data_IF_301020920439
#
_entry.id   IF_301020920439
#
_cell.length_a   1.000
_cell.length_b   1.000
_cell.length_c   1.000
_cell.angle_alpha   90.00
_cell.angle_beta   90.00
_cell.angle_gamma   90.00
#
_symmetry.space_group_name_H-M   'P 1'
#
loop_
_entity.id
_entity.type
_entity.pdbx_description
1 polymer ?
#
# COMPACT_ATOMS: atom_id res chain seq x y z
N UNK A 1 1.86 2.14 11.98
CA UNK A 1 0.68 3.06 12.15
C UNK A 1 0.55 3.71 12.98
N UNK A 2 0.85 3.04 14.24
CA UNK A 2 0.14 3.67 15.74
C UNK A 2 1.09 5.11 15.93
N UNK A 3 2.26 4.92 15.85
CA UNK A 3 3.56 5.96 16.10
C UNK A 3 3.24 6.96 15.30
N UNK A 4 2.78 6.94 13.71
CA UNK A 4 2.89 7.72 12.73
C UNK A 4 1.67 8.45 12.91
N UNK A 5 0.69 8.28 13.69
CA UNK A 5 -0.53 8.55 14.13
C UNK A 5 -0.42 9.94 14.93
N UNK A 6 1.11 9.22 16.04
CA UNK A 6 0.86 10.56 16.87
C UNK A 6 2.41 11.31 16.20
N UNK A 7 2.89 10.98 15.14
CA UNK A 7 4.66 12.00 15.13
C UNK A 7 4.12 12.13 13.63
N UNK A 8 3.34 12.33 13.08
CA UNK A 8 3.37 12.59 11.31
C UNK A 8 2.78 13.79 10.79
N UNK A 9 1.58 14.37 12.04
CA UNK A 9 1.11 15.42 12.08
C UNK A 9 0.69 15.95 10.43
N UNK A 10 0.57 17.23 10.38
CA UNK A 10 -0.02 17.64 8.85
C UNK A 10 0.67 17.29 7.66
N UNK A 11 2.16 17.26 7.99
CA UNK A 11 3.21 16.67 6.74
C UNK A 11 2.87 15.40 6.46
N UNK A 12 2.51 14.19 6.74
CA UNK A 12 2.24 13.23 6.64
C UNK A 12 0.78 13.04 6.19
N UNK A 13 -0.02 14.16 6.58
CA UNK A 13 -0.80 13.98 5.81
C UNK A 13 -1.54 14.47 4.85
N UNK A 14 -0.64 15.47 4.08
CA UNK A 14 -0.84 15.91 2.95
C UNK A 14 0.06 15.00 1.86
N UNK A 15 1.77 14.33 2.58
CA UNK A 15 1.78 13.22 1.44
C UNK A 15 1.02 12.40 1.21
N UNK A 16 0.50 11.78 2.20
CA UNK A 16 -0.64 10.61 1.64
C UNK A 16 -1.55 11.23 1.25
N UNK A 17 -2.56 11.96 1.42
CA UNK A 17 -3.92 12.43 0.33
C UNK A 17 -3.08 12.80 -1.18
N UNK A 18 -1.72 13.36 -1.17
CA UNK A 18 -1.48 13.59 -2.62
C UNK A 18 -1.13 11.94 -3.24
N UNK A 19 -0.16 10.84 -2.61
CA UNK A 19 0.28 9.58 -3.02
C UNK A 19 -1.34 9.10 -3.33
N UNK A 20 -2.28 9.10 -2.75
CA UNK A 20 -3.57 8.74 -2.96
C UNK A 20 -4.39 8.94 -3.97
N UNK A 21 -4.23 10.16 -4.44
CA UNK A 21 -4.61 11.14 -5.31
C UNK A 21 -3.79 10.44 -6.56
N UNK A 22 -2.59 10.41 -6.99
CA UNK A 22 -1.70 9.74 -7.61
C UNK A 22 -2.04 8.11 -8.03
N UNK A 23 -2.44 7.56 -6.41
CA UNK A 23 -3.05 6.04 -7.05
C UNK A 23 -4.37 6.26 -8.09
N UNK A 24 -4.75 7.27 -7.59
CA UNK A 24 -6.68 7.34 -8.22
C UNK A 24 -7.05 6.97 -9.65
N UNK A 25 -5.27 8.03 -10.25
CA UNK A 25 -5.18 8.41 -11.91
C UNK A 25 -4.65 7.52 -12.45
N UNK A 26 -3.60 6.40 -11.75
CA UNK A 26 -3.05 5.74 -12.01
C UNK A 26 -3.42 4.56 -13.32
N UNK A 27 -2.65 4.71 -14.26
CA UNK A 27 -2.98 3.78 -15.49
C UNK A 27 -2.55 2.62 -15.84
N UNK A 28 -1.22 2.22 -15.02
CA UNK A 28 -0.76 0.53 -14.72
C UNK A 28 -0.30 0.28 -13.67
N UNK A 29 -0.50 -0.84 -13.70
CA UNK A 29 -0.36 -1.54 -12.21
C UNK A 29 1.35 -1.09 -11.83
N UNK A 30 1.89 -1.08 -12.58
CA UNK A 30 3.48 -0.56 -12.19
C UNK A 30 3.43 1.10 -11.37
N UNK A 31 2.18 1.66 -11.99
CA UNK A 31 2.34 2.96 -11.85
C UNK A 31 2.04 2.66 -10.07
N UNK A 32 0.63 2.23 -10.24
CA UNK A 32 0.19 1.66 -8.62
C UNK A 32 0.93 1.16 -7.63
N UNK A 33 1.64 0.01 -7.99
CA UNK A 33 2.82 -0.36 -7.48
C UNK A 33 3.79 0.49 -6.96
N UNK A 34 4.36 1.09 -7.41
CA UNK A 34 5.19 2.26 -7.04
C UNK A 34 4.38 3.47 -6.13
N UNK A 35 3.37 3.74 -6.28
CA UNK A 35 2.87 4.50 -5.16
C UNK A 35 2.50 3.93 -4.20
N UNK A 36 1.61 2.21 -4.05
CA UNK A 36 1.58 1.49 -3.23
C UNK A 36 2.88 1.56 -1.97
N UNK A 37 3.88 1.19 -2.71
CA UNK A 37 5.13 1.31 -2.13
C UNK A 37 5.22 2.76 -1.20
N UNK A 38 5.28 3.78 -1.94
CA UNK A 38 5.49 5.18 -1.34
C UNK A 38 4.71 5.53 -0.35
N UNK A 39 3.49 5.02 -0.40
CA UNK A 39 2.22 5.06 0.53
C UNK A 39 2.72 4.44 1.78
N UNK A 40 3.33 3.54 2.02
CA UNK A 40 3.71 2.47 3.30
C UNK A 40 5.04 3.07 3.95
N UNK A 41 5.90 3.51 2.53
CA UNK A 41 7.45 4.14 3.47
C UNK A 41 6.43 5.15 4.14
N UNK A 42 6.21 6.47 3.46
CA UNK A 42 5.60 7.29 3.99
C UNK A 42 5.29 7.44 5.65
N UNK A 43 3.99 6.43 5.59
CA UNK A 43 3.58 5.95 7.19
C UNK A 43 4.81 4.87 8.07
N UNK A 44 5.73 4.14 7.12
CA UNK A 44 6.65 3.87 8.18
C UNK A 44 7.72 5.13 8.68
N UNK A 45 8.07 5.65 7.29
CA UNK A 45 9.01 6.70 7.87
C UNK A 45 8.39 7.67 9.03
N UNK A 46 7.59 8.19 9.15
CA UNK A 46 7.04 8.95 9.52
C UNK A 46 6.33 8.14 11.49
N UNK A 47 6.55 7.10 11.29
CA UNK A 47 6.69 6.35 13.00
C UNK A 47 8.03 7.08 13.57
N UNK A 48 9.23 7.09 12.95
CA UNK A 48 10.37 7.69 13.55
C UNK A 48 11.13 6.49 14.11
N UNK A 49 10.90 5.51 13.75
CA UNK A 49 11.60 4.03 14.69
C UNK A 49 12.24 3.52 13.57
N UNK A 50 13.94 3.53 13.90
CA UNK A 50 14.19 3.07 13.19
C UNK A 50 14.78 1.59 12.50
N UNK A 51 14.28 0.70 13.91
CA UNK A 51 14.10 -0.50 13.35
C UNK A 51 13.28 -0.93 12.82
N UNK A 52 12.04 -0.29 12.62
CA UNK A 52 10.59 -0.29 11.45
C UNK A 52 11.30 0.00 10.04
N UNK A 53 12.12 1.34 10.27
CA UNK A 53 12.38 1.52 8.82
C UNK A 53 13.62 0.89 7.96
N UNK A 54 14.43 0.33 9.33
CA UNK A 54 15.49 -0.93 8.79
C UNK A 54 14.83 -2.23 8.20
N UNK A 55 13.78 -2.64 8.73
CA UNK A 55 12.71 -4.17 8.76
C UNK A 55 12.01 -4.01 7.09
N UNK A 56 11.51 -2.76 6.88
CA UNK A 56 10.90 -1.92 5.83
C UNK A 56 12.16 -1.59 4.66
N UNK A 57 13.27 -1.42 4.67
CA UNK A 57 14.08 -1.41 3.80
C UNK A 57 14.53 -2.78 3.03
N UNK A 58 14.24 -3.94 4.19
CA UNK A 58 14.97 -5.33 3.60
C UNK A 58 13.76 -5.38 2.79
N UNK A 59 12.86 -5.64 3.58
CA UNK A 59 11.42 -6.29 2.79
C UNK A 59 10.77 -5.00 1.22
N UNK A 60 11.10 -4.23 1.35
CA UNK A 60 10.29 -3.04 0.18
C UNK A 60 11.35 -3.81 -1.13
N UNK A 61 11.75 -4.45 -1.52
CA UNK A 61 12.89 -4.63 -2.37
C UNK A 61 11.93 -6.10 -3.41
N UNK A 62 11.84 -6.85 -1.86
CA UNK A 62 10.90 -8.48 -2.35
C UNK A 62 9.56 -7.62 -2.69
N UNK A 63 8.73 -7.29 -1.98
CA UNK A 63 7.90 -6.55 -2.03
C UNK A 63 7.06 -5.96 -3.56
N UNK A 64 8.19 -5.76 -4.14
CA UNK A 64 8.21 -4.67 -5.57
C UNK A 64 8.31 -5.59 -6.50
N UNK A 65 9.26 -6.14 -6.11
CA UNK A 65 9.26 -7.49 -6.79
C UNK A 65 8.11 -8.30 -7.38
N UNK A 66 7.84 -8.57 -6.38
CA UNK A 66 6.43 -9.41 -6.17
C UNK A 66 5.41 -9.09 -6.55
N UNK A 67 5.02 -7.59 -6.35
CA UNK A 67 4.10 -7.45 -7.24
C UNK A 67 4.39 -7.20 -8.82
N UNK A 68 5.37 -6.66 -8.94
CA UNK A 68 5.77 -6.66 -10.28
C UNK A 68 5.32 -7.92 -11.54
N UNK A 69 6.08 -9.24 -10.59
CA UNK A 69 5.57 -10.48 -10.97
C UNK A 69 4.10 -10.27 -11.05
N UNK A 70 3.46 -10.58 -9.92
CA UNK A 70 2.20 -11.03 -9.80
C UNK A 70 1.32 -10.30 -10.84
N UNK A 71 1.34 -9.27 -11.71
CA UNK A 71 0.63 -8.22 -12.11
C UNK A 71 1.33 -8.10 -13.78
N UNK A 72 2.39 -8.63 -14.04
CA UNK A 72 3.37 -8.46 -15.56
C UNK A 72 2.15 -8.45 -16.55
N UNK A 73 1.70 -9.57 -16.57
CA UNK A 73 0.43 -9.36 -17.61
C UNK A 73 -0.39 -9.03 -17.76
N UNK A 74 -1.15 -8.52 -16.50
CA UNK A 74 -2.69 -7.62 -15.97
C UNK A 74 -2.90 -6.03 -16.54
N UNK A 75 -3.81 -5.88 -17.28
CA UNK A 75 -3.95 -5.11 -17.42
C UNK A 75 -4.84 -4.06 -16.40
N UNK A 76 -4.46 -2.87 -16.05
CA UNK A 76 -5.16 -2.48 -14.55
C UNK A 76 -6.48 -1.99 -14.58
N UNK A 77 -7.50 -2.72 -14.32
CA UNK A 77 -8.93 -2.27 -14.79
C UNK A 77 -9.34 -1.53 -13.44
N UNK A 78 -10.27 -0.37 -13.81
CA UNK A 78 -10.88 0.44 -12.69
C UNK A 78 -11.64 0.00 -11.32
N UNK A 79 -12.08 -1.15 -11.48
CA UNK A 79 -12.14 -1.53 -10.01
C UNK A 79 -10.59 -2.61 -9.09
N UNK A 80 -10.08 -3.10 -9.66
CA UNK A 80 -8.73 -3.34 -8.71
C UNK A 80 -8.41 -1.92 -8.06
N UNK A 81 -8.04 -0.70 -9.26
CA UNK A 81 -7.26 0.34 -8.47
C UNK A 81 -8.32 1.03 -7.77
N UNK A 82 -9.80 1.06 -7.55
CA UNK A 82 -10.65 1.74 -6.58
C UNK A 82 -10.69 0.58 -5.48
N UNK A 83 -10.78 0.14 -5.53
CA UNK A 83 -10.57 -1.09 -4.47
C UNK A 83 -9.14 -0.92 -3.49
N UNK A 84 -8.04 -0.64 -4.09
CA UNK A 84 -6.57 -0.43 -3.71
C UNK A 84 -6.93 1.21 -3.17
N UNK A 85 -7.17 1.98 -4.10
CA UNK A 85 -7.65 3.38 -3.30
C UNK A 85 -8.49 3.34 -2.16
N UNK A 86 -9.98 2.88 -1.95
CA UNK A 86 -10.77 2.77 -0.79
C UNK A 86 -9.48 2.16 0.19
N UNK A 87 -9.05 1.27 0.01
CA UNK A 87 -7.90 0.71 1.06
C UNK A 87 -6.95 1.62 1.60
N UNK A 88 -6.58 2.19 0.79
CA UNK A 88 -5.85 3.62 1.45
C UNK A 88 -6.45 4.66 1.83
N UNK A 89 -7.58 5.04 1.40
CA UNK A 89 -8.15 5.94 1.86
C UNK A 89 -8.57 5.91 3.29
N UNK A 90 -9.19 4.38 3.77
CA UNK A 90 -9.47 4.28 4.99
C UNK A 90 -8.00 4.15 5.86
N UNK A 91 -7.05 4.10 5.64
CA UNK A 91 -6.08 4.18 6.07
C UNK A 91 -5.57 5.34 6.58
N UNK A 92 -5.27 6.06 5.76
CA UNK A 92 -5.18 7.86 5.25
C UNK A 92 -6.01 8.18 6.38
N UNK A 93 -7.33 8.18 6.45
CA UNK A 93 -8.25 8.79 7.51
C UNK A 93 -7.81 8.02 8.96
N UNK A 94 -7.75 7.04 8.96
CA UNK A 94 -7.39 6.65 10.19
C UNK A 94 -6.33 7.14 11.21
N UNK A 95 -4.85 7.19 10.51
CA UNK A 95 -3.43 7.24 10.09
C UNK A 95 -4.11 9.25 10.68
N UNK A 96 -4.22 9.89 9.86
CA UNK A 96 -4.45 11.36 9.95
C UNK A 96 -5.74 11.43 10.98
N UNK A 97 -6.14 10.83 11.75
CA UNK A 97 -6.83 11.36 13.24
C UNK A 97 -6.34 11.71 14.42
N UNK A 98 -5.29 11.30 14.34
CA UNK A 98 -4.19 11.43 15.91
C UNK A 98 -4.41 10.30 16.43
N UNK A 99 -5.49 9.25 16.37
CA UNK A 99 -5.65 8.09 17.18
C UNK A 99 -4.98 6.82 16.70
N UNK A 100 -3.58 6.81 17.88
CA UNK A 100 -2.84 5.83 17.94
C UNK A 100 -3.22 4.06 17.42
N UNK A 101 -4.38 3.79 18.07
CA UNK A 101 -5.19 2.82 18.85
C UNK A 101 -6.45 2.24 17.17
N UNK A 102 -6.38 3.21 16.84
CA UNK A 102 -7.41 3.65 15.32
C UNK A 102 -6.70 3.14 14.59
N UNK A 103 -5.44 3.98 14.55
CA UNK A 103 -4.38 3.67 13.08
C UNK A 103 -3.70 2.29 13.52
N UNK A 104 -3.61 2.08 14.22
CA UNK A 104 -2.95 0.61 14.89
C UNK A 104 -4.17 -0.47 13.44
N UNK A 105 -5.24 -0.55 13.85
CA UNK A 105 -6.31 -1.32 13.80
C UNK A 105 -7.11 -1.49 12.53
N UNK A 106 -6.61 0.02 11.93
CA UNK A 106 -6.86 -0.34 10.59
C UNK A 106 -5.49 -0.38 9.62
N UNK A 107 -4.21 -0.38 10.32
CA UNK A 107 -3.32 -0.54 9.57
C UNK A 107 -3.60 -2.47 9.80
N UNK A 108 -3.63 -2.97 10.35
CA UNK A 108 -3.80 -4.58 10.46
C UNK A 108 -4.95 -4.91 9.36
N UNK A 109 -6.39 -4.43 9.74
CA UNK A 109 -7.04 -5.03 8.55
C UNK A 109 -7.07 -4.70 7.16
N UNK A 110 -6.17 -3.18 6.75
CA UNK A 110 -5.86 -3.03 5.69
C UNK A 110 -4.69 -4.37 5.33
N UNK A 111 -3.80 -4.57 5.70
CA UNK A 111 -2.63 -5.39 5.51
C UNK A 111 -3.75 -6.99 5.36
N UNK A 112 -4.16 -7.48 6.43
CA UNK A 112 -4.88 -8.73 6.31
C UNK A 112 -5.55 -8.75 4.92
N UNK A 113 -6.25 -8.07 5.14
CA UNK A 113 -7.25 -7.87 3.64
C UNK A 113 -7.05 -7.61 2.40
N UNK A 114 -5.44 -7.61 2.04
CA UNK A 114 -4.84 -7.71 0.72
C UNK A 114 -5.02 -9.11 0.41
N UNK A 115 -5.14 -10.37 1.16
CA UNK A 115 -5.69 -11.58 0.54
C UNK A 115 -6.59 -11.43 -0.57
N UNK A 116 -7.93 -10.54 -0.33
CA UNK A 116 -8.94 -10.72 -1.50
C UNK A 116 -8.01 -10.14 -2.82
N UNK A 117 -7.44 -9.53 -2.83
CA UNK A 117 -6.84 -8.87 -4.41
C UNK A 117 -5.48 -10.09 -4.71
N UNK A 118 -5.53 -10.66 -4.09
CA UNK A 118 -4.69 -11.74 -5.14
C UNK A 118 -5.63 -12.62 -5.89
N UNK A 119 -6.79 -12.71 -5.77
CA UNK A 119 -7.81 -12.92 -6.69
C UNK A 119 -7.40 -12.51 -8.00
N UNK A 120 -7.16 -11.34 -7.90
CA UNK A 120 -6.75 -10.58 -9.39
C UNK A 120 -5.87 -11.28 -9.97
N UNK A 121 -4.48 -11.28 -9.38
CA UNK A 121 -3.21 -11.41 -9.75
C UNK A 121 -3.58 -13.14 -9.87
N UNK A 122 -3.60 -13.02 -11.82
CA UNK A 122 -3.80 -14.60 -12.19
C UNK A 122 -2.40 -15.11 -11.72
N UNK A 123 -2.25 -16.50 -10.96
CA UNK A 123 -0.48 -16.97 -11.15
C UNK A 123 -0.84 -17.45 -12.73
N UNK A 124 0.92 -17.06 -12.80
CA UNK A 124 1.55 -17.91 -14.40
C UNK A 124 0.90 -19.02 -14.79
N UNK A 125 -0.35 -19.23 -15.63
CA UNK A 125 -0.48 -20.76 -15.76
C UNK A 125 1.11 -21.09 -16.32
N UNK A 126 1.17 -22.50 -14.94
CA UNK A 126 2.34 -23.21 -16.27
C UNK A 126 1.70 -23.77 -17.10
N UNK A 127 1.96 -23.76 -18.44
CA UNK A 127 1.35 -24.34 -19.53
C UNK A 127 1.61 -25.42 -19.52
N UNK A 128 0.16 -26.17 -19.40
CA UNK A 128 0.04 -27.37 -19.90
C UNK A 128 0.31 -27.55 -21.36
N UNK A 129 1.36 -28.15 -21.41
CA UNK A 129 1.67 -28.94 -22.59
C UNK A 129 1.64 -30.32 -22.50
N UNK A 130 0.38 -30.50 -23.53
CA UNK A 130 -0.01 -31.51 -24.49
C UNK A 130 0.31 -31.42 -25.46
#
# INVERSE_FOLDING_TARGET
ARLAATRGGNGLKAALTENVGLQSVAVTYRELTRRDVAFHELIVRAAGNDRLLAAWLTVRSVFEFWLAAAFRDTDLAVEPRELAVKSHRRLLAAVTSGDPSRAEKAAIAHITSWRSYLHYARPASEGTTS
#
